data_IF_178273670581
#
_entry.id   IF_178273670581
#
_cell.length_a   1.000
_cell.length_b   1.000
_cell.length_c   1.000
_cell.angle_alpha   90.00
_cell.angle_beta   90.00
_cell.angle_gamma   90.00
#
_symmetry.space_group_name_H-M   'P 1'
#
loop_
_entity.id
_entity.type
_entity.pdbx_description
1 polymer ?
#
# COMPACT_ATOMS: atom_id res chain seq x y z
N UNK A 1 -9.11 1.89 -13.40
CA UNK A 1 -8.28 2.66 -12.44
C UNK A 1 -8.35 1.97 -10.73
N UNK A 2 -7.27 1.67 -10.23
CA UNK A 2 -6.88 0.97 -8.90
C UNK A 2 -6.57 2.02 -7.98
N UNK A 3 -7.34 2.54 -7.17
CA UNK A 3 -7.11 3.26 -6.28
C UNK A 3 -6.73 3.27 -4.72
N UNK A 4 -6.03 3.69 -3.68
CA UNK A 4 -5.82 3.71 -2.47
C UNK A 4 -5.54 5.02 -1.75
N UNK A 5 -6.13 5.26 -0.97
CA UNK A 5 -6.28 6.40 0.46
C UNK A 5 -5.14 5.48 1.52
N UNK A 6 -4.72 6.42 1.70
CA UNK A 6 -3.10 6.29 2.94
C UNK A 6 -3.87 7.26 4.03
N UNK A 7 -4.40 7.05 5.17
CA UNK A 7 -4.07 7.28 6.62
C UNK A 7 -3.32 7.56 7.29
N UNK A 8 -2.92 8.47 7.77
CA UNK A 8 -1.58 8.55 9.16
C UNK A 8 -1.13 10.10 9.84
N UNK A 9 -0.71 10.25 10.72
CA UNK A 9 0.22 11.60 11.19
C UNK A 9 1.70 11.31 10.36
N UNK A 10 1.59 12.55 10.36
CA UNK A 10 2.60 13.35 9.89
C UNK A 10 4.00 12.84 10.36
N UNK A 11 4.91 12.70 9.60
CA UNK A 11 6.26 11.44 9.97
C UNK A 11 5.87 9.96 9.95
N UNK A 12 4.84 9.69 9.62
CA UNK A 12 4.47 7.93 9.86
C UNK A 12 5.24 7.22 8.29
N UNK A 13 5.18 8.25 7.18
CA UNK A 13 5.74 7.86 5.89
C UNK A 13 4.65 7.68 4.83
N UNK A 14 2.96 7.45 5.23
CA UNK A 14 2.52 7.32 4.30
C UNK A 14 2.61 7.85 2.90
N UNK A 15 2.97 8.90 2.49
CA UNK A 15 3.36 9.57 1.40
C UNK A 15 4.53 8.81 0.49
N UNK A 16 5.87 8.02 1.52
CA UNK A 16 6.77 7.55 1.05
C UNK A 16 5.71 6.06 0.52
N UNK A 17 5.41 5.34 1.04
CA UNK A 17 4.56 4.34 0.73
C UNK A 17 3.76 4.46 -0.46
N UNK A 18 2.73 5.66 -0.71
CA UNK A 18 2.30 6.30 -1.10
C UNK A 18 3.02 6.05 -2.54
N UNK A 19 4.30 6.34 -2.74
CA UNK A 19 5.18 6.75 -3.94
C UNK A 19 5.90 5.51 -4.56
N UNK A 20 6.25 4.42 -3.41
CA UNK A 20 6.89 3.61 -3.70
C UNK A 20 5.89 2.34 -4.33
N UNK A 21 4.51 2.23 -3.60
CA UNK A 21 3.54 1.55 -4.61
C UNK A 21 3.34 2.30 -6.02
N UNK A 22 3.32 3.64 -6.24
CA UNK A 22 2.98 4.08 -7.27
C UNK A 22 4.67 3.61 -8.13
N UNK A 23 5.25 3.82 -7.61
CA UNK A 23 6.57 3.73 -8.51
C UNK A 23 6.87 1.99 -9.12
N UNK A 24 6.32 1.05 -7.74
CA UNK A 24 6.32 -0.41 -8.22
C UNK A 24 5.19 -0.61 -9.47
N UNK A 25 3.93 -0.03 -9.44
CA UNK A 25 3.24 -0.05 -10.67
C UNK A 25 3.63 0.46 -12.05
N UNK A 26 4.78 1.72 -12.00
CA UNK A 26 5.17 1.89 -13.10
C UNK A 26 6.14 1.73 -13.76
N UNK A 27 6.93 0.87 -12.95
CA UNK A 27 7.87 0.03 -13.31
C UNK A 27 7.43 -1.37 -14.13
N UNK A 28 6.47 -1.84 -13.52
CA UNK A 28 5.42 -3.29 -14.24
C UNK A 28 5.00 -2.85 -15.98
N UNK A 29 5.23 -3.65 -16.47
CA UNK A 29 5.07 -3.06 -17.86
C UNK A 29 3.30 -2.79 -18.15
N UNK A 30 3.21 -2.03 -18.87
CA UNK A 30 2.02 -1.33 -19.08
C UNK A 30 0.99 -0.35 -18.00
N UNK A 31 1.67 -0.23 -17.17
CA UNK A 31 1.17 0.60 -16.28
C UNK A 31 1.43 2.00 -15.89
N UNK A 32 0.04 2.94 -15.65
CA UNK A 32 0.26 4.34 -15.05
C UNK A 32 0.27 3.85 -13.30
N UNK A 33 0.78 5.53 -12.95
CA UNK A 33 0.65 5.29 -11.75
C UNK A 33 0.94 7.23 -11.71
N UNK A 34 0.09 7.26 -10.44
CA UNK A 34 0.38 8.25 -9.68
C UNK A 34 -0.17 8.69 -8.35
N UNK A 35 1.25 9.51 -7.60
CA UNK A 35 1.12 9.55 -6.41
C UNK A 35 1.21 10.45 -6.08
N UNK A 36 0.59 10.73 -4.58
CA UNK A 36 0.35 12.68 -4.22
C UNK A 36 -0.25 12.42 -2.97
N UNK A 37 0.13 13.56 -2.07
CA UNK A 37 -0.03 13.68 -0.50
C UNK A 37 -1.55 14.44 -0.67
N UNK A 38 -2.37 14.71 0.70
CA UNK A 38 -2.74 16.07 0.67
C UNK A 38 -2.48 16.85 0.55
N UNK A 39 -2.88 18.27 0.38
CA UNK A 39 -2.29 20.00 0.06
C UNK A 39 -2.79 20.30 2.14
N UNK A 40 -1.56 20.51 2.47
CA UNK A 40 -1.82 21.59 3.60
C UNK A 40 -1.31 21.87 4.59
N UNK A 41 -0.66 22.53 5.71
CA UNK A 41 0.33 22.75 6.49
C UNK A 41 0.68 21.35 7.01
N UNK A 42 1.98 20.80 6.25
CA UNK A 42 3.04 19.53 6.61
C UNK A 42 2.87 19.85 8.40
N UNK A 43 2.62 19.41 9.30
CA UNK A 43 2.80 18.98 10.77
C UNK A 43 3.13 17.90 10.84
N UNK A 44 4.34 17.98 11.96
CA UNK A 44 4.50 16.23 12.58
C UNK A 44 3.36 16.00 13.16
N UNK A 45 3.01 15.21 13.73
CA UNK A 45 1.72 14.23 14.08
C UNK A 45 0.90 14.76 14.12
N UNK A 46 0.00 15.53 12.77
CA UNK A 46 -1.38 15.57 12.30
C UNK A 46 -1.71 15.15 11.19
N UNK A 47 -2.67 14.87 11.48
CA UNK A 47 -3.52 13.89 10.46
C UNK A 47 -3.15 14.12 8.92
N UNK A 48 -2.68 12.91 7.94
CA UNK A 48 -2.58 13.58 6.83
C UNK A 48 -3.30 12.45 5.92
N UNK A 49 -3.42 12.59 4.76
CA UNK A 49 -3.54 11.52 3.68
C UNK A 49 -2.57 11.59 2.68
N UNK A 50 -2.32 10.65 1.93
CA UNK A 50 -2.03 10.46 0.74
C UNK A 50 -2.62 9.59 -0.46
N UNK A 51 -2.77 9.57 -1.83
CA UNK A 51 -3.34 8.77 -2.32
C UNK A 51 -2.06 8.16 -3.36
N UNK A 52 -2.72 7.01 -4.11
CA UNK A 52 -1.63 5.94 -4.97
C UNK A 52 -3.04 5.76 -6.30
N UNK A 53 -3.15 6.05 -7.39
CA UNK A 53 -3.77 5.82 -8.52
C UNK A 53 -2.66 4.79 -9.62
N UNK A 54 -3.70 3.68 -10.16
CA UNK A 54 -2.82 2.87 -11.14
C UNK A 54 -4.06 2.58 -11.94
N UNK A 55 -3.30 2.81 -13.16
CA UNK A 55 -4.69 2.41 -14.30
C UNK A 55 -3.53 2.00 -15.42
N UNK A 56 -4.53 0.78 -16.46
CA UNK A 56 -3.21 0.44 -17.90
C UNK A 56 -3.47 1.64 -18.39
N UNK A 57 -4.09 2.57 -18.42
CA UNK A 57 -3.79 3.89 -19.50
C UNK A 57 -3.44 5.43 -18.52
N UNK A 58 -3.42 6.69 -18.84
CA UNK A 58 -2.83 7.23 -18.82
C UNK A 58 -3.42 8.09 -18.13
N UNK A 59 -2.96 8.79 -16.16
CA UNK A 59 -3.80 9.19 -15.70
C UNK A 59 -3.92 10.48 -15.35
N UNK A 60 -4.75 11.39 -16.14
CA UNK A 60 -5.22 12.43 -16.07
C UNK A 60 -5.80 13.05 -15.01
N UNK A 61 -6.26 12.57 -14.47
CA UNK A 61 -7.37 13.09 -13.13
C UNK A 61 -6.28 12.99 -11.70
N UNK A 62 -6.23 14.55 -11.48
CA UNK A 62 -5.03 14.52 -10.18
C UNK A 62 -6.16 15.08 -8.78
N UNK A 63 -7.48 14.42 -9.33
CA UNK A 63 -8.54 14.98 -7.61
C UNK A 63 -7.94 14.05 -6.46
N UNK A 64 -8.22 14.74 -5.46
CA UNK A 64 -8.23 13.47 -4.35
C UNK A 64 -9.34 11.90 -4.66
N UNK A 65 -9.47 11.28 -3.88
CA UNK A 65 -9.50 9.99 -3.96
C UNK A 65 -10.37 10.17 -2.67
N UNK A 66 -11.92 9.75 -2.83
CA UNK A 66 -13.03 9.55 -2.25
C UNK A 66 -13.48 8.10 -1.57
N UNK A 67 -13.27 7.54 -2.90
CA UNK A 67 -13.61 5.95 -2.75
C UNK A 67 -12.75 5.15 -3.11
N UNK A 68 -11.95 4.30 -2.49
CA UNK A 68 -10.62 3.78 -2.73
C UNK A 68 -11.24 1.93 -2.62
N UNK A 69 -10.73 0.85 -3.30
CA UNK A 69 -10.43 -0.39 -3.04
C UNK A 69 -9.61 -0.82 -2.08
N UNK A 70 -8.77 0.13 -1.70
CA UNK A 70 -7.80 -0.11 -0.68
C UNK A 70 -7.90 1.29 -0.16
N UNK A 71 -8.50 1.34 1.21
CA UNK A 71 -8.43 2.11 2.49
C UNK A 71 -7.31 1.94 3.58
N UNK A 72 -6.19 2.69 3.51
CA UNK A 72 -5.21 2.10 4.38
C UNK A 72 -5.03 3.09 5.91
N UNK A 73 -4.81 2.86 6.96
CA UNK A 73 -4.58 3.92 8.51
C UNK A 73 -3.59 2.53 8.83
N UNK A 74 -2.58 3.87 8.87
CA UNK A 74 -1.00 3.48 9.55
C UNK A 74 -0.74 3.44 10.91
N UNK A 75 -2.46 3.98 11.13
CA UNK A 75 -2.50 4.88 13.24
C UNK A 75 -3.94 4.39 13.41
N UNK A 76 -4.36 3.23 13.93
CA UNK A 76 -5.99 3.38 14.53
C UNK A 76 -6.25 4.79 15.24
N UNK A 77 -5.78 5.49 15.57
CA UNK A 77 -6.36 6.47 16.70
C UNK A 77 -7.35 7.31 15.18
N UNK A 78 -6.99 7.34 13.97
CA UNK A 78 -7.41 7.70 12.66
C UNK A 78 -8.49 7.52 12.00
N UNK A 79 -9.00 6.15 12.82
CA UNK A 79 -10.22 5.83 12.24
C UNK A 79 -11.78 6.70 12.84
N UNK A 80 -12.11 7.55 12.26
CA UNK A 80 -13.29 7.91 12.70
C UNK A 80 -15.09 7.42 12.18
N UNK A 81 -16.36 7.13 12.54
CA UNK A 81 -17.23 7.09 12.39
C UNK A 81 -17.59 7.57 10.94
N UNK A 82 -18.18 6.73 9.96
CA UNK A 82 -18.18 6.87 8.56
C UNK A 82 -17.22 6.01 7.84
N UNK A 83 -16.23 5.67 8.50
CA UNK A 83 -15.05 5.08 7.51
C UNK A 83 -15.36 4.41 6.21
N UNK A 84 -16.56 3.47 6.59
CA UNK A 84 -16.96 2.97 5.05
C UNK A 84 -17.71 3.72 3.71
N UNK A 85 -17.47 5.33 4.00
CA UNK A 85 -18.04 5.91 3.00
C UNK A 85 -16.76 5.87 2.05
N UNK A 86 -15.34 5.85 2.22
CA UNK A 86 -14.10 5.71 1.61
C UNK A 86 -13.91 4.15 1.36
N UNK A 87 -14.45 3.42 1.19
CA UNK A 87 -14.82 2.48 0.49
C UNK A 87 -15.53 2.45 -0.84
N UNK A 88 -14.59 1.90 -1.98
CA UNK A 88 -15.38 1.89 -3.04
C UNK A 88 -15.88 0.15 -3.09
N UNK A 89 -17.32 -0.29 -3.46
CA UNK A 89 -17.69 -1.19 -3.81
C UNK A 89 -17.01 -2.33 -3.85
N UNK A 90 -16.95 -3.51 -2.55
CA UNK A 90 -15.74 -4.45 -2.54
C UNK A 90 -14.79 -4.16 -2.12
N UNK A 91 -13.92 -2.61 -1.55
CA UNK A 91 -13.32 -2.62 -0.56
C UNK A 91 -12.95 -2.89 0.05
N UNK A 92 -11.57 -3.23 0.95
CA UNK A 92 -10.66 -3.43 2.04
C UNK A 92 -10.48 -2.34 2.47
N UNK A 93 -10.36 -2.38 4.06
CA UNK A 93 -9.80 -1.53 5.27
C UNK A 93 -8.40 -2.64 5.84
N UNK A 94 -7.36 -1.64 5.36
CA UNK A 94 -5.86 -2.32 6.01
C UNK A 94 -5.83 -1.47 7.17
N UNK A 95 -5.59 -1.95 8.52
CA UNK A 95 -5.33 -1.46 9.86
C UNK A 95 -4.53 -1.88 10.69
N UNK A 96 -3.30 -1.08 10.80
CA UNK A 96 -2.61 -1.47 11.78
C UNK A 96 -2.86 -1.49 13.14
N UNK A 97 -3.34 -2.60 13.89
CA UNK A 97 -3.69 -3.01 14.75
C UNK A 97 -3.58 -4.29 15.20
N UNK A 98 -3.58 -4.98 16.51
CA UNK A 98 -3.32 -6.04 17.38
C UNK A 98 -4.75 -6.67 17.80
N UNK A 99 -5.53 -5.97 17.27
CA UNK A 99 -6.84 -6.12 17.71
C UNK A 99 -7.05 -7.42 16.66
N UNK A 100 -8.14 -8.41 17.13
CA UNK A 100 -9.03 -9.29 16.40
C UNK A 100 -9.75 -8.34 15.85
N UNK A 101 -10.56 -8.34 14.75
CA UNK A 101 -11.40 -7.65 14.31
C UNK A 101 -12.92 -8.51 13.19
N UNK A 102 -13.99 -7.96 13.81
CA UNK A 102 -15.41 -8.94 13.01
C UNK A 102 -15.47 -9.02 11.43
N UNK A 103 -15.57 -7.12 11.56
CA UNK A 103 -15.82 -6.77 9.93
C UNK A 103 -14.90 -7.58 9.24
N UNK A 104 -15.69 -8.50 7.99
CA UNK A 104 -15.15 -8.73 6.88
C UNK A 104 -14.27 -7.42 5.77
N UNK A 105 -15.29 -6.49 6.10
CA UNK A 105 -13.97 -5.55 5.33
C UNK A 105 -12.52 -5.12 5.95
N UNK A 106 -12.62 -5.33 6.95
CA UNK A 106 -11.28 -4.74 7.42
C UNK A 106 -10.27 -5.82 8.24
N UNK A 107 -8.95 -5.65 7.11
CA UNK A 107 -7.34 -6.81 7.81
C UNK A 107 -6.71 -5.99 8.85
N UNK A 108 -6.95 -6.29 9.67
CA UNK A 108 -5.81 -5.78 11.10
C UNK A 108 -4.78 -6.30 10.44
N UNK A 109 -3.63 -5.63 11.10
CA UNK A 109 -2.31 -6.00 10.78
C UNK A 109 -1.31 -5.45 11.75
N UNK A 110 -0.69 -6.34 12.81
CA UNK A 110 0.22 -5.91 13.36
C UNK A 110 1.65 -5.08 12.79
N UNK A 111 1.34 -3.95 11.98
CA UNK A 111 2.05 -3.56 11.12
C UNK A 111 3.49 -2.71 12.11
N UNK A 112 3.47 -2.86 13.17
CA UNK A 112 4.53 -1.94 14.29
C UNK A 112 4.57 -3.01 14.45
N UNK A 113 4.66 -4.22 15.30
CA UNK A 113 5.16 -5.39 15.70
C UNK A 113 6.08 -5.89 14.52
N UNK A 114 5.67 -5.90 13.23
CA UNK A 114 6.54 -6.67 11.98
C UNK A 114 7.57 -5.66 12.10
N UNK A 115 7.35 -4.57 11.52
CA UNK A 115 8.40 -3.50 11.28
C UNK A 115 9.49 -3.48 12.95
N UNK A 116 9.01 -3.51 13.96
CA UNK A 116 9.75 -3.43 15.29
C UNK A 116 10.76 -4.78 14.84
N UNK A 117 10.39 -6.22 14.90
CA UNK A 117 11.11 -7.25 14.57
C UNK A 117 12.26 -7.03 13.31
N UNK A 118 12.01 -6.33 12.64
CA UNK A 118 13.19 -6.23 11.81
C UNK A 118 14.08 -4.91 12.25
N UNK A 119 13.37 -3.61 12.64
CA UNK A 119 14.20 -2.46 12.53
C UNK A 119 14.69 -1.91 14.08
N UNK A 120 13.64 -2.71 15.23
CA UNK A 120 14.27 -2.76 16.46
C UNK A 120 13.57 -1.62 16.50
N UNK A 121 11.90 -1.16 15.92
CA UNK A 121 11.30 0.41 16.21
C UNK A 121 10.28 0.42 15.14
N UNK A 122 8.60 0.75 15.54
CA UNK A 122 7.62 0.65 14.90
C UNK A 122 7.85 1.68 13.91
N UNK A 123 7.89 1.04 12.43
CA UNK A 123 7.82 2.02 11.32
C UNK A 123 6.42 1.39 10.33
N UNK A 124 5.26 1.26 10.33
CA UNK A 124 4.29 0.62 9.52
C UNK A 124 4.14 0.79 8.24
N UNK A 125 4.55 1.62 7.66
CA UNK A 125 4.52 2.34 6.04
C UNK A 125 4.70 1.31 5.20
N UNK A 126 6.21 0.50 5.43
CA UNK A 126 6.50 -0.36 4.48
C UNK A 126 5.74 -1.70 4.87
N UNK A 127 5.49 -1.86 6.31
CA UNK A 127 4.64 -3.54 6.06
C UNK A 127 3.14 -3.49 5.13
N UNK A 128 2.59 -2.57 4.87
CA UNK A 128 1.65 -1.96 4.04
C UNK A 128 1.64 -2.26 2.18
N UNK A 129 3.01 -1.97 2.45
CA UNK A 129 3.67 -2.61 0.94
C UNK A 129 3.87 -3.64 0.52
N UNK A 130 4.14 -4.26 1.40
CA UNK A 130 4.09 -6.20 1.50
C UNK A 130 2.68 -6.42 1.72
N UNK A 131 1.87 -6.22 2.20
CA UNK A 131 0.27 -6.73 2.21
C UNK A 131 -0.36 -6.47 0.90
N UNK A 132 -0.11 -5.50 0.20
CA UNK A 132 -0.64 -5.13 -0.79
C UNK A 132 -0.66 -6.40 -2.09
N UNK A 133 0.67 -7.00 -2.42
CA UNK A 133 0.64 -7.78 -3.16
C UNK A 133 0.21 -9.28 -2.98
N UNK A 134 -0.29 -9.55 -1.67
CA UNK A 134 -1.23 -10.41 -1.35
C UNK A 134 -2.43 -10.20 -1.33
N UNK A 135 -3.06 -9.18 -1.88
CA UNK A 135 -4.61 -8.87 -1.68
C UNK A 135 -4.50 -8.38 -3.53
N UNK A 136 -4.00 -8.05 -4.18
CA UNK A 136 -4.72 -7.57 -5.68
C UNK A 136 -3.05 -7.95 -6.68
N UNK A 137 -3.72 -8.34 -7.93
CA UNK A 137 -2.68 -9.41 -8.92
C UNK A 137 -2.10 -7.69 -9.50
N UNK A 138 -2.47 -6.33 -9.10
CA UNK A 138 -1.87 -5.17 -9.75
C UNK A 138 -0.91 -4.78 -9.38
N UNK A 139 0.18 -5.11 -8.50
CA UNK A 139 1.51 -5.32 -8.52
C UNK A 139 1.91 -6.82 -7.75
N UNK A 140 3.14 -7.22 -8.16
CA UNK A 140 3.68 -8.34 -7.23
C UNK A 140 4.80 -8.33 -6.22
N UNK A 141 5.38 -8.89 -5.57
CA UNK A 141 6.51 -8.90 -4.48
C UNK A 141 7.69 -8.16 -5.44
N UNK A 142 7.60 -8.49 -6.04
CA UNK A 142 9.12 -8.50 -6.98
C UNK A 142 9.05 -6.62 -7.39
N UNK A 143 8.03 -6.34 -7.90
CA UNK A 143 7.43 -4.83 -8.29
C UNK A 143 8.03 -3.86 -7.00
N UNK A 144 7.33 -4.37 -6.00
CA UNK A 144 7.43 -3.88 -4.53
C UNK A 144 9.09 -3.64 -4.13
N UNK A 145 9.83 -4.48 -4.65
CA UNK A 145 10.77 -4.46 -4.25
C UNK A 145 11.72 -3.55 -5.15
N UNK A 146 11.20 -3.39 -6.48
CA UNK A 146 11.90 -2.66 -7.79
C UNK A 146 10.90 -1.16 -6.89
N UNK A 147 9.98 -0.67 -6.95
CA UNK A 147 9.42 -0.02 -5.68
C UNK A 147 10.06 1.30 -4.62
N UNK A 148 10.50 0.44 -4.05
CA UNK A 148 11.92 0.29 -2.90
C UNK A 148 12.67 1.24 -3.25
N UNK A 149 13.90 0.12 -4.42
CA UNK A 149 14.58 0.78 -4.86
C UNK A 149 14.83 1.93 -5.37
N UNK A 150 13.84 1.92 -6.34
CA UNK A 150 13.64 3.47 -6.98
C UNK A 150 13.51 4.81 -6.67
N UNK A 151 13.05 4.30 -4.98
CA UNK A 151 11.99 5.38 -4.36
C UNK A 151 13.00 6.03 -3.06
N UNK A 152 13.40 4.94 -2.92
CA UNK A 152 14.01 4.78 -1.24
C UNK A 152 15.87 5.19 -1.23
N UNK A 153 16.35 5.71 -0.08
CA UNK A 153 17.81 5.82 -0.02
C UNK A 153 18.63 4.46 -0.22
N UNK A 154 19.52 3.86 -0.79
CA UNK A 154 20.08 2.10 -1.03
C UNK A 154 20.51 1.69 0.42
N UNK A 155 20.77 2.69 1.61
CA UNK A 155 20.65 2.38 2.87
C UNK A 155 19.74 1.84 3.80
N UNK A 156 18.45 1.86 3.34
CA UNK A 156 17.49 1.80 3.83
C UNK A 156 16.52 0.41 3.00
N UNK A 157 16.94 -0.32 2.02
CA UNK A 157 16.85 -1.48 0.67
C UNK A 157 16.34 -2.59 1.86
N UNK A 158 17.99 -3.03 2.12
CA UNK A 158 17.35 -4.08 2.91
C UNK A 158 16.60 -4.64 3.72
N UNK A 159 16.47 -3.51 4.62
CA UNK A 159 15.80 -3.34 5.81
C UNK A 159 14.56 -3.31 5.48
N UNK A 160 14.34 -2.56 4.74
CA UNK A 160 12.38 -2.70 4.06
C UNK A 160 12.08 -3.82 3.36
N UNK A 161 13.02 -3.99 1.91
CA UNK A 161 12.90 -5.63 1.26
C UNK A 161 12.38 -6.35 2.19
N UNK A 162 13.27 -6.63 3.23
CA UNK A 162 12.75 -8.10 4.59
C UNK A 162 11.33 -7.49 5.50
N UNK A 163 11.37 -6.32 5.35
CA UNK A 163 9.83 -5.99 6.12
C UNK A 163 8.79 -6.14 5.18
N UNK A 164 8.98 -5.89 4.00
CA UNK A 164 7.76 -6.24 2.90
C UNK A 164 7.95 -7.96 2.66
N UNK A 165 8.79 -8.80 2.82
CA UNK A 165 8.88 -9.92 2.45
C UNK A 165 8.05 -10.83 3.54
N UNK A 166 8.11 -10.07 4.84
CA UNK A 166 7.54 -10.55 5.82
C UNK A 166 6.31 -10.30 6.18
N UNK A 167 5.75 -9.25 5.76
CA UNK A 167 4.12 -9.09 5.41
C UNK A 167 3.79 -9.67 4.61
N UNK A 168 3.91 -9.65 3.28
CA UNK A 168 3.86 -10.70 2.32
C UNK A 168 3.19 -11.96 2.82
N UNK A 169 4.25 -12.43 3.59
CA UNK A 169 4.20 -13.93 4.02
C UNK A 169 2.94 -13.99 5.04
N UNK A 170 2.89 -13.44 6.16
CA UNK A 170 1.93 -13.57 6.51
C UNK A 170 0.69 -13.09 5.93
N UNK A 171 0.52 -11.92 5.32
CA UNK A 171 -0.77 -12.18 4.68
C UNK A 171 -1.47 -12.46 3.89
N UNK A 172 -0.41 -13.41 3.02
CA UNK A 172 -0.84 -14.68 2.38
C UNK A 172 -1.17 -15.87 2.70
N UNK A 173 -0.63 -15.71 4.05
CA UNK A 173 -0.89 -17.39 4.85
C UNK A 173 -2.36 -17.02 4.99
N UNK A 174 -3.28 -15.72 5.10
CA UNK A 174 -4.31 -16.15 5.91
C UNK A 174 -5.80 -16.07 4.40
N UNK A 175 -6.49 -16.80 4.81
CA UNK A 175 -7.64 -16.90 4.13
C UNK A 175 -8.71 -15.75 4.18
N UNK A 176 -7.73 -14.71 2.97
CA UNK A 176 -8.76 -13.94 2.63
C UNK A 176 -10.07 -13.83 1.41
N UNK A 177 -11.58 -14.32 2.26
CA UNK A 177 -12.23 -14.53 1.26
C UNK A 177 -12.77 -13.55 0.16
N UNK A 178 -12.53 -12.45 0.18
CA UNK A 178 -13.54 -11.71 -0.22
C UNK A 178 -12.46 -10.91 -1.71
N UNK A 179 -11.20 -10.72 -1.21
CA UNK A 179 -10.39 -9.85 -2.23
C UNK A 179 -9.96 -9.92 -3.58
N UNK A 180 -9.56 -11.20 -3.51
CA UNK A 180 -9.23 -12.05 -4.95
C UNK A 180 -9.92 -11.73 -6.37
N UNK A 181 -11.19 -12.13 -5.88
CA UNK A 181 -12.20 -11.95 -7.17
C UNK A 181 -12.66 -10.79 -7.88
N UNK A 182 -12.61 -9.59 -6.96
CA UNK A 182 -12.74 -7.81 -7.38
C UNK A 182 -11.69 -7.41 -7.85
N UNK A 183 -10.51 -7.42 -7.62
CA UNK A 183 -9.98 -6.77 -8.42
C UNK A 183 -8.74 -7.60 -9.31
N UNK A 184 -9.36 -8.61 -9.80
CA UNK A 184 -8.71 -9.50 -10.57
C UNK A 184 -9.23 -9.36 -12.05
N UNK A 185 -10.89 -9.06 -11.95
CA UNK A 185 -11.55 -8.57 -13.19
C UNK A 185 -11.03 -7.75 -14.06
N UNK A 186 -10.47 -6.77 -13.33
CA UNK A 186 -10.29 -5.18 -14.00
C UNK A 186 -8.66 -4.75 -14.57
N UNK A 187 -7.84 -5.42 -14.18
CA UNK A 187 -6.66 -5.39 -14.50
C UNK A 187 -5.85 -6.78 -14.82
N UNK A 188 -6.28 -7.42 -16.06
CA UNK A 188 -5.58 -8.46 -16.77
C UNK A 188 -4.78 -7.72 -17.95
N UNK A 189 -3.30 -6.83 -17.14
CA UNK A 189 -2.31 -6.49 -18.56
C UNK A 189 -1.77 -7.91 -18.92
N UNK A 190 -1.68 -8.03 -20.00
CA UNK A 190 -1.01 -8.67 -21.21
C UNK A 190 0.01 -7.51 -21.49
N UNK A 191 1.29 -7.94 -20.87
CA UNK A 191 2.36 -6.99 -21.06
C UNK A 191 3.50 -7.67 -20.62
N UNK A 192 4.43 -8.27 -21.54
CA UNK A 192 5.81 -8.40 -21.64
C UNK A 192 6.67 -7.69 -20.67
N UNK A 193 6.73 -8.43 -19.34
CA UNK A 193 7.84 -8.18 -18.04
C UNK A 193 8.91 -7.27 -18.65
N UNK A 194 9.26 -6.54 -17.99
CA UNK A 194 10.93 -5.75 -17.82
C UNK A 194 11.49 -6.73 -16.75
N UNK A 195 11.91 -7.41 -16.79
CA UNK A 195 13.21 -8.23 -16.33
C UNK A 195 13.82 -6.76 -15.64
N UNK A 196 13.51 -6.71 -14.43
CA UNK A 196 13.99 -6.01 -13.21
C UNK A 196 14.99 -7.01 -12.40
N UNK A 197 16.25 -6.99 -12.16
CA UNK A 197 17.14 -7.98 -11.47
C UNK A 197 17.29 -7.16 -9.88
N UNK A 198 16.85 -7.96 -8.85
CA UNK A 198 16.67 -7.72 -7.90
C UNK A 198 18.38 -7.32 -6.97
N UNK A 199 19.03 -8.40 -7.35
CA UNK A 199 20.54 -8.04 -7.45
C UNK A 199 20.92 -6.87 -7.14
N UNK A 200 20.70 -5.84 -8.37
CA UNK A 200 20.55 -4.40 -8.45
C UNK A 200 20.45 -3.93 -7.25
N UNK A 201 19.99 -4.01 -6.15
CA UNK A 201 20.02 -3.58 -5.18
C UNK A 201 20.27 -3.87 -3.87
#
# INVERSE_FOLDING_TARGET
MLEFIWHARGGQGAFTAARCLGAAAALSAGAYALAFPTFGPERRGAPMRAFTKIDTAPIGDRSAVHRAAFVIYLDETLVEDGWEDELAPGGLMLLNTKRALDDPRILGIDADGISATVLGRPIPNTVFLGAIPALTAAVTIEDIHAGICATMPEKLHAKNLRIVDAAFAEVASREIAATRDLVAAEMLVEGEGRDFDVRDC
#
